data_IF_902636716781
#
_entry.id   IF_902636716781
#
_cell.length_a   1.000
_cell.length_b   1.000
_cell.length_c   1.000
_cell.angle_alpha   90.00
_cell.angle_beta   90.00
_cell.angle_gamma   90.00
#
_symmetry.space_group_name_H-M   'P 1'
#
loop_
_entity.id
_entity.type
_entity.pdbx_description
1 polymer ?
#
# COMPACT_ATOMS: atom_id res chain seq x y z
N UNK A 1 5.26 18.16 69.63
CA UNK A 1 5.92 17.12 69.52
C UNK A 1 5.41 15.89 68.87
N UNK A 2 5.30 16.22 67.21
CA UNK A 2 6.87 15.13 66.67
C UNK A 2 6.48 14.02 66.74
N UNK A 3 6.11 12.81 65.73
CA UNK A 3 7.09 11.98 65.17
C UNK A 3 6.78 12.27 63.71
N UNK A 4 7.69 12.04 62.70
CA UNK A 4 7.91 11.51 61.76
C UNK A 4 7.46 10.02 60.81
N UNK A 5 7.31 9.62 59.60
CA UNK A 5 7.67 9.99 58.27
C UNK A 5 6.99 9.17 57.06
N UNK A 6 6.93 9.46 56.12
CA UNK A 6 6.91 8.72 54.95
C UNK A 6 6.63 9.34 53.61
N UNK A 7 8.06 9.60 52.89
CA UNK A 7 8.11 10.23 51.53
C UNK A 7 7.84 8.62 50.92
N UNK A 8 7.14 9.27 49.70
CA UNK A 8 7.40 7.96 48.31
C UNK A 8 5.96 8.20 47.22
N UNK A 9 6.38 8.81 45.75
CA UNK A 9 7.53 9.36 45.45
C UNK A 9 6.92 10.27 44.27
N UNK A 10 7.68 11.14 43.99
CA UNK A 10 7.93 12.04 42.68
C UNK A 10 8.02 11.19 41.43
N UNK A 11 7.60 12.14 40.97
CA UNK A 11 8.30 11.85 38.73
C UNK A 11 7.19 10.26 38.17
N UNK A 12 6.06 11.24 37.40
CA UNK A 12 5.89 10.16 36.29
C UNK A 12 5.29 11.54 35.25
N UNK A 13 5.84 12.44 34.77
CA UNK A 13 5.95 13.07 33.74
C UNK A 13 6.01 12.20 32.58
N UNK A 14 4.68 12.02 31.40
CA UNK A 14 4.37 11.34 30.83
C UNK A 14 5.56 11.77 29.86
N UNK A 15 6.47 11.27 29.62
CA UNK A 15 7.50 11.63 28.10
C UNK A 15 6.87 11.51 27.08
N UNK A 16 5.94 12.50 26.58
CA UNK A 16 5.88 12.53 25.18
C UNK A 16 7.06 12.65 24.76
N UNK A 17 7.33 11.59 24.38
CA UNK A 17 8.23 10.88 22.79
C UNK A 17 8.07 11.14 21.84
N UNK A 18 8.38 12.59 21.53
CA UNK A 18 8.78 12.78 20.42
C UNK A 18 9.60 12.23 19.25
N UNK A 19 9.13 10.97 19.11
CA UNK A 19 9.39 9.91 18.23
C UNK A 19 8.29 9.98 17.37
N UNK A 20 8.39 10.62 16.34
CA UNK A 20 6.91 10.37 15.16
C UNK A 20 6.71 9.03 14.48
N UNK A 21 7.62 7.95 14.72
CA UNK A 21 7.32 6.57 14.80
C UNK A 21 6.11 6.38 15.95
N UNK A 22 5.81 6.71 17.35
CA UNK A 22 5.09 6.00 17.93
C UNK A 22 3.60 6.70 18.07
N UNK A 23 3.35 7.68 16.98
CA UNK A 23 2.05 8.16 17.15
C UNK A 23 1.58 7.02 15.78
N UNK A 24 1.95 5.77 15.12
CA UNK A 24 1.67 5.35 13.78
C UNK A 24 0.99 3.85 14.19
N UNK A 25 1.33 3.90 15.71
CA UNK A 25 0.53 2.32 16.46
C UNK A 25 -1.05 2.45 16.78
N UNK A 26 -1.54 3.01 16.40
CA UNK A 26 -3.43 2.96 17.56
C UNK A 26 -4.42 3.66 16.32
N UNK A 27 -4.29 3.37 15.16
CA UNK A 27 -5.39 3.59 14.23
C UNK A 27 -5.28 2.39 13.05
N UNK A 28 -6.13 1.29 13.42
CA UNK A 28 -6.19 0.65 11.92
C UNK A 28 -6.79 1.79 10.98
N UNK A 29 -5.53 1.31 10.18
CA UNK A 29 -5.55 2.94 9.02
C UNK A 29 -6.89 2.10 8.27
N UNK A 30 -8.24 2.91 7.91
CA UNK A 30 -8.97 2.57 7.43
C UNK A 30 -8.47 2.13 6.00
N UNK A 31 -9.07 1.31 5.37
CA UNK A 31 -8.10 0.78 3.91
C UNK A 31 -9.39 2.21 2.87
N UNK A 32 -8.09 2.53 1.93
CA UNK A 32 -9.16 3.65 1.09
C UNK A 32 -8.81 3.28 0.08
N UNK A 33 -10.01 3.08 -0.59
CA UNK A 33 -9.85 2.79 -2.16
C UNK A 33 -10.26 3.86 -3.17
N UNK A 34 -9.67 4.63 -3.53
CA UNK A 34 -9.56 6.04 -4.07
C UNK A 34 -9.68 6.11 -5.94
N UNK A 35 -9.43 5.10 -6.10
CA UNK A 35 -9.59 4.81 -7.47
C UNK A 35 -10.41 3.40 -7.88
N UNK A 36 -11.15 3.66 -9.66
CA UNK A 36 -11.51 2.53 -9.92
C UNK A 36 -10.83 1.53 -9.71
N UNK A 37 -11.06 -0.04 -8.88
CA UNK A 37 -10.43 -0.80 -9.34
C UNK A 37 -9.99 -1.30 -10.94
N UNK A 38 -8.76 -1.99 -11.13
CA UNK A 38 -8.76 -3.15 -12.13
C UNK A 38 -9.66 -3.91 -11.77
N UNK A 39 -10.18 -3.98 -13.50
CA UNK A 39 -11.65 -4.78 -13.14
C UNK A 39 -11.04 -5.66 -14.87
N UNK A 40 -10.89 -7.02 -14.98
CA UNK A 40 -10.75 -8.07 -15.52
C UNK A 40 -11.84 -8.04 -16.60
N UNK A 41 -11.25 -7.49 -17.86
CA UNK A 41 -12.71 -7.65 -19.50
C UNK A 41 -13.45 -8.56 -19.41
N UNK A 42 -12.58 -10.07 -19.28
CA UNK A 42 -13.58 -11.00 -19.52
C UNK A 42 -14.55 -11.75 -18.68
N UNK A 43 -13.99 -11.81 -17.45
CA UNK A 43 -14.81 -12.36 -16.49
C UNK A 43 -15.33 -11.54 -15.05
N UNK A 44 -14.26 -10.23 -15.27
CA UNK A 44 -15.31 -8.93 -14.15
C UNK A 44 -14.48 -9.36 -13.15
N UNK A 45 -13.77 -10.14 -12.92
CA UNK A 45 -13.07 -10.38 -12.11
C UNK A 45 -12.03 -8.70 -11.46
N UNK A 46 -12.27 -8.79 -10.05
CA UNK A 46 -12.15 -6.69 -9.75
C UNK A 46 -10.30 -6.87 -8.78
N UNK A 47 -9.14 -6.70 -8.86
CA UNK A 47 -8.53 -6.11 -8.18
C UNK A 47 -8.16 -5.20 -7.24
N UNK A 48 -8.48 -5.08 -6.00
CA UNK A 48 -8.44 -4.47 -4.69
C UNK A 48 -7.40 -4.15 -4.19
N UNK A 49 -7.07 -2.69 -4.89
CA UNK A 49 -5.77 -2.03 -4.92
C UNK A 49 -6.33 -1.15 -3.25
N UNK A 50 -5.84 -1.21 -2.17
CA UNK A 50 -6.14 -0.28 -0.90
C UNK A 50 -5.01 0.93 -1.39
N UNK A 51 -5.33 2.38 -1.22
CA UNK A 51 -4.23 3.09 -1.73
C UNK A 51 -3.74 3.71 0.36
N UNK A 52 -2.68 3.93 0.26
CA UNK A 52 -1.90 3.87 1.51
C UNK A 52 -2.15 5.85 1.71
N UNK A 53 -1.58 6.19 2.98
CA UNK A 53 -1.57 7.62 2.94
C UNK A 53 -1.03 8.64 2.00
N UNK A 54 -1.07 9.47 1.48
CA UNK A 54 -0.30 10.43 0.58
C UNK A 54 1.22 10.57 0.98
N UNK A 55 1.48 10.92 2.06
CA UNK A 55 2.66 10.90 2.37
C UNK A 55 3.55 9.83 2.61
N UNK A 56 2.95 8.92 2.94
CA UNK A 56 3.48 7.24 3.64
C UNK A 56 4.16 6.81 1.39
N UNK A 57 3.06 6.92 0.85
CA UNK A 57 3.45 6.45 -0.85
C UNK A 57 4.75 7.35 -1.52
N UNK A 58 4.37 8.72 -1.21
CA UNK A 58 4.82 9.96 -1.92
C UNK A 58 6.81 9.68 -1.07
N UNK A 59 6.73 9.22 -0.09
CA UNK A 59 8.19 8.85 0.96
C UNK A 59 8.68 7.42 0.03
N UNK A 60 8.28 6.86 0.07
CA UNK A 60 8.41 5.54 -1.32
C UNK A 60 9.32 6.05 -2.65
N UNK A 61 9.22 7.21 -3.15
CA UNK A 61 9.03 7.67 -4.48
C UNK A 61 8.04 7.94 -5.45
N UNK A 62 6.70 6.98 -4.98
CA UNK A 62 6.10 7.26 -5.71
C UNK A 62 5.15 8.62 -5.91
N UNK A 63 5.27 9.45 -7.29
CA UNK A 63 4.84 10.51 -7.83
C UNK A 63 3.19 10.72 -7.62
N UNK A 64 2.54 9.55 -8.24
CA UNK A 64 1.89 8.97 -9.20
C UNK A 64 1.03 7.69 -8.76
N UNK A 65 0.03 7.86 -8.01
CA UNK A 65 -0.05 6.84 -7.55
C UNK A 65 -1.13 5.30 -9.05
N UNK A 66 -1.72 6.72 -9.78
CA UNK A 66 -2.08 5.77 -10.97
C UNK A 66 -0.89 5.13 -11.66
N UNK A 67 -0.12 5.44 -11.82
CA UNK A 67 1.32 5.03 -12.07
C UNK A 67 1.91 3.52 -11.44
N UNK A 68 1.83 3.76 -10.16
CA UNK A 68 2.29 2.22 -9.18
C UNK A 68 1.26 1.15 -9.50
N UNK A 69 -0.38 1.56 -9.98
CA UNK A 69 -1.43 0.84 -9.82
C UNK A 69 -1.04 -0.07 -11.43
N UNK A 70 -0.45 0.53 -12.33
CA UNK A 70 -0.81 0.32 -14.01
C UNK A 70 0.53 -1.27 -13.68
N UNK A 71 1.91 -0.91 -12.73
CA UNK A 71 2.89 -1.83 -12.45
C UNK A 71 2.18 -3.08 -11.84
N UNK A 72 1.72 -2.50 -10.56
CA UNK A 72 1.66 -3.71 -9.38
C UNK A 72 0.22 -4.43 -10.34
N UNK A 73 -0.52 -4.33 -11.29
CA UNK A 73 -1.56 -5.37 -11.83
C UNK A 73 -0.05 -6.07 -12.53
N UNK A 74 0.91 -5.95 -13.18
CA UNK A 74 1.11 -6.88 -13.48
C UNK A 74 2.35 -7.59 -12.88
N UNK A 75 2.80 -7.32 -11.85
CA UNK A 75 3.23 -8.51 -10.37
C UNK A 75 2.43 -9.01 -10.37
N UNK A 76 1.08 -8.96 -10.13
CA UNK A 76 -0.42 -9.52 -10.01
C UNK A 76 -0.48 -10.63 -10.62
N UNK A 77 -0.24 -10.43 -11.88
CA UNK A 77 -0.36 -11.56 -12.76
C UNK A 77 -1.71 -10.58 -13.84
N UNK A 78 -1.93 -10.02 -13.82
CA UNK A 78 -2.74 -9.24 -14.79
C UNK A 78 -2.01 -8.40 -15.93
N UNK A 79 -2.60 -8.49 -17.03
CA UNK A 79 -1.82 -7.94 -18.05
C UNK A 79 -2.73 -6.69 -18.63
N UNK A 80 -2.12 -5.61 -19.24
CA UNK A 80 -3.28 -5.14 -20.29
C UNK A 80 -2.56 -5.19 -21.53
N UNK A 81 -3.80 -5.56 -22.43
CA UNK A 81 -3.79 -6.48 -23.95
C UNK A 81 -3.29 -5.33 -25.41
N UNK A 82 -2.65 -5.48 -25.99
CA UNK A 82 -2.00 -4.49 -27.06
C UNK A 82 -3.38 -4.88 -28.11
N UNK A 83 -3.79 -6.19 -28.19
CA UNK A 83 -4.83 -6.46 -29.19
C UNK A 83 -6.19 -6.51 -28.75
N UNK A 84 -6.47 -6.28 -27.52
CA UNK A 84 -7.85 -5.90 -26.52
C UNK A 84 -7.86 -4.09 -26.36
N UNK A 85 -7.36 -2.93 -27.29
CA UNK A 85 -7.79 -1.81 -26.79
C UNK A 85 -6.83 -1.53 -25.37
N UNK A 86 -6.07 -1.84 -24.98
CA UNK A 86 -5.40 -2.15 -23.57
C UNK A 86 -6.13 -2.21 -22.69
N UNK A 87 -7.39 -3.12 -23.03
CA UNK A 87 -8.06 -3.73 -22.03
C UNK A 87 -7.26 -4.31 -20.97
N UNK A 88 -7.48 -4.52 -19.67
CA UNK A 88 -7.02 -5.37 -18.61
C UNK A 88 -7.44 -6.78 -18.14
N UNK A 89 -6.57 -7.68 -18.22
CA UNK A 89 -7.25 -9.49 -18.17
C UNK A 89 -6.53 -10.17 -17.05
N UNK A 90 -6.99 -10.78 -16.66
CA UNK A 90 -6.28 -11.59 -15.12
C UNK A 90 -5.48 -13.03 -15.61
N UNK A 91 -4.50 -13.40 -15.02
CA UNK A 91 -3.82 -14.70 -15.79
C UNK A 91 -4.83 -15.91 -15.85
N UNK A 92 -5.51 -15.84 -14.92
CA UNK A 92 -6.52 -16.73 -15.39
C UNK A 92 -7.45 -17.19 -16.82
N UNK A 93 -7.55 -15.64 -17.35
CA UNK A 93 -8.91 -14.99 -18.34
C UNK A 93 -7.25 -15.11 -19.65
N UNK A 94 -6.34 -14.81 -19.56
CA UNK A 94 -5.15 -14.84 -20.52
C UNK A 94 -5.08 -15.60 -20.75
N UNK A 95 -5.10 -15.85 -23.00
CA UNK A 95 -5.15 -16.84 -23.96
C UNK A 95 -4.66 -17.04 -24.54
N UNK A 96 -3.61 -17.70 -25.47
CA UNK A 96 -2.64 -18.19 -26.24
C UNK A 96 -2.38 -17.00 -27.18
N UNK A 97 -3.07 -16.50 -27.74
CA UNK A 97 -3.39 -15.25 -28.13
C UNK A 97 -3.34 -13.50 -28.12
N UNK A 98 -2.96 -13.46 -27.03
CA UNK A 98 -3.14 -12.47 -26.54
C UNK A 98 -1.35 -11.58 -26.51
N UNK A 99 -1.75 -10.20 -26.66
CA UNK A 99 -0.46 -9.51 -26.81
C UNK A 99 -0.16 -8.62 -25.63
N UNK A 100 0.38 -9.22 -24.26
CA UNK A 100 0.67 -8.21 -23.60
C UNK A 100 1.59 -7.56 -23.14
N UNK A 101 1.42 -6.12 -22.50
CA UNK A 101 2.29 -5.57 -22.85
C UNK A 101 3.22 -5.55 -21.26
N UNK A 102 4.60 -6.21 -21.24
CA UNK A 102 5.23 -6.78 -20.33
C UNK A 102 6.37 -5.49 -20.36
N UNK A 103 5.93 -4.65 -20.56
CA UNK A 103 7.22 -3.47 -19.92
C UNK A 103 7.48 -3.32 -18.64
N UNK A 104 7.88 -3.64 -18.02
CA UNK A 104 8.87 -3.31 -16.60
C UNK A 104 9.23 -2.52 -16.34
N UNK A 105 9.39 -1.71 -14.92
CA UNK A 105 10.62 -0.70 -15.11
C UNK A 105 11.17 -0.91 -13.84
N UNK A 106 12.54 -1.20 -13.40
CA UNK A 106 13.19 -1.24 -12.53
C UNK A 106 12.84 -0.39 -11.12
N UNK A 107 12.46 0.41 -11.17
CA UNK A 107 12.15 1.49 -10.38
C UNK A 107 10.81 0.99 -9.33
N UNK A 108 9.90 -0.12 -9.98
CA UNK A 108 8.83 -0.04 -9.33
C UNK A 108 8.92 -1.04 -8.73
N UNK A 109 9.85 -2.69 -8.94
CA UNK A 109 10.11 -3.18 -7.68
C UNK A 109 10.16 -3.14 -6.31
N UNK A 110 11.16 -1.77 -6.18
CA UNK A 110 11.40 -1.02 -4.51
C UNK A 110 9.73 -0.86 -4.29
N UNK A 111 8.98 -0.29 -5.27
CA UNK A 111 8.20 0.44 -4.30
C UNK A 111 6.69 -0.22 -4.64
N UNK A 112 6.69 -1.66 -5.01
CA UNK A 112 6.14 -3.19 -4.69
C UNK A 112 6.51 -3.87 -3.46
N UNK A 113 7.56 -3.48 -3.44
CA UNK A 113 8.34 -4.01 -1.85
C UNK A 113 8.09 -3.26 -0.99
N UNK A 114 7.92 -2.17 -1.30
CA UNK A 114 7.72 -1.17 0.24
C UNK A 114 6.18 -1.11 0.15
N UNK A 115 4.93 -1.14 -1.17
CA UNK A 115 3.83 -0.99 -0.72
C UNK A 115 3.28 -2.56 0.04
N UNK A 116 3.61 -3.88 -0.41
CA UNK A 116 3.23 -4.97 0.52
C UNK A 116 3.67 -4.95 1.69
N UNK A 117 4.80 -4.93 2.40
CA UNK A 117 5.28 -4.69 3.57
C UNK A 117 4.12 -3.59 4.51
N UNK A 118 4.08 -2.42 3.54
CA UNK A 118 2.58 -1.65 4.10
C UNK A 118 1.16 -2.70 4.30
N UNK A 119 0.90 -2.70 3.50
CA UNK A 119 -0.26 -3.88 3.17
C UNK A 119 -0.64 -5.18 4.17
N UNK A 120 0.46 -5.79 4.29
CA UNK A 120 0.99 -6.64 5.24
C UNK A 120 0.86 -6.40 7.00
N UNK A 121 0.96 -5.26 6.97
CA UNK A 121 0.90 -4.44 8.01
C UNK A 121 -0.01 -4.35 8.94
N UNK A 122 -1.10 -3.97 7.88
CA UNK A 122 -2.82 -3.32 8.00
C UNK A 122 -3.73 -4.64 8.93
#
# INVERSE_FOLDING_TARGET
MSRYDKKQGLDGIATLTNNPLALINTRKQKLVYDIEHPRCKRCGKELYIPKPPKNLFESWGIMAWTAFVKQYIKHNGWYELENLNRNIVCGDCLKSDDVPNTIMLNSYDKWIEEYNKWKESL
#
